data_IF_423012026657
#
_entry.id   IF_423012026657
#
_cell.length_a   1.000
_cell.length_b   1.000
_cell.length_c   1.000
_cell.angle_alpha   90.00
_cell.angle_beta   90.00
_cell.angle_gamma   90.00
#
_symmetry.space_group_name_H-M   'P 1'
#
loop_
_entity.id
_entity.type
_entity.pdbx_description
1 polymer ?
#
# COMPACT_ATOMS: atom_id res chain seq x y z
N UNK A 1 13.55 -3.24 3.12
CA UNK A 1 12.60 -2.33 4.05
C UNK A 1 11.35 -3.02 4.27
N UNK A 2 11.03 -3.37 5.82
CA UNK A 2 10.11 -4.55 5.79
C UNK A 2 9.28 -4.26 7.09
N UNK A 3 8.47 -4.80 7.69
CA UNK A 3 7.60 -5.26 8.96
C UNK A 3 8.26 -6.23 9.91
N UNK A 4 8.03 -5.98 10.69
CA UNK A 4 8.71 -6.76 12.13
C UNK A 4 9.65 -8.06 11.82
N UNK A 5 9.09 -8.89 11.05
CA UNK A 5 9.58 -10.14 10.92
C UNK A 5 10.53 -10.83 9.64
N UNK A 6 10.62 -8.98 8.89
CA UNK A 6 12.23 -9.18 7.77
C UNK A 6 10.96 -9.30 6.53
N UNK A 7 9.69 -9.08 6.46
CA UNK A 7 8.69 -9.40 5.03
C UNK A 7 8.39 -7.93 4.93
N UNK A 8 8.76 -7.72 3.13
CA UNK A 8 8.06 -6.38 2.74
C UNK A 8 6.07 -6.41 2.77
N UNK A 9 5.46 -5.43 2.15
CA UNK A 9 4.57 -5.28 2.27
C UNK A 9 4.33 -5.65 0.45
N UNK A 10 4.43 -5.97 -0.27
CA UNK A 10 4.44 -6.97 -1.52
C UNK A 10 5.33 -7.90 -1.43
N UNK A 11 5.70 -9.04 -0.70
CA UNK A 11 6.79 -10.15 -0.77
C UNK A 11 6.51 -11.04 -1.91
N UNK A 12 6.21 -11.19 -2.71
CA UNK A 12 5.68 -11.82 -4.56
C UNK A 12 5.99 -10.38 -5.33
N UNK A 13 6.08 -9.70 -5.13
CA UNK A 13 6.51 -8.57 -6.27
C UNK A 13 7.70 -8.54 -7.28
N UNK A 14 8.00 -8.48 -8.07
CA UNK A 14 9.03 -8.21 -8.57
C UNK A 14 9.79 -6.82 -8.88
N UNK A 15 11.19 -7.04 -8.58
CA UNK A 15 11.81 -5.56 -8.09
C UNK A 15 12.48 -5.52 -9.45
N UNK A 16 12.78 -4.39 -9.84
CA UNK A 16 14.01 -3.52 -10.54
C UNK A 16 14.57 -2.29 -9.80
N UNK A 17 15.72 -1.62 -9.94
CA UNK A 17 16.46 -1.20 -8.97
C UNK A 17 18.04 -0.37 -10.08
N UNK A 18 17.58 0.87 -9.73
CA UNK A 18 19.41 1.56 -10.31
C UNK A 18 19.52 2.27 -9.12
N UNK A 19 20.98 2.77 -9.14
CA UNK A 19 21.64 3.36 -8.61
C UNK A 19 21.89 4.79 -8.73
N UNK A 20 20.57 5.42 -8.84
CA UNK A 20 20.88 7.11 -8.64
C UNK A 20 21.88 7.85 -7.75
N UNK A 21 21.78 7.42 -6.89
CA UNK A 21 23.06 8.02 -5.28
C UNK A 21 23.56 6.86 -5.03
N UNK A 22 25.15 7.74 -4.52
CA UNK A 22 26.35 7.27 -4.11
C UNK A 22 26.58 7.33 -3.22
N UNK A 23 27.70 6.81 -2.37
CA UNK A 23 27.58 6.33 -1.14
C UNK A 23 27.53 7.07 0.18
N UNK A 24 27.42 7.92 -0.02
CA UNK A 24 27.46 9.52 1.03
C UNK A 24 25.95 9.73 1.00
N UNK A 25 24.81 8.93 0.58
CA UNK A 25 23.46 9.59 0.52
C UNK A 25 23.34 10.75 -0.95
N UNK A 26 24.55 11.33 -1.89
CA UNK A 26 24.19 12.19 -2.37
C UNK A 26 23.40 11.81 -3.93
N UNK A 27 22.68 12.16 -4.64
CA UNK A 27 22.00 11.67 -5.36
C UNK A 27 22.43 13.27 -6.75
N UNK A 28 23.14 12.31 -7.76
CA UNK A 28 23.49 12.87 -8.83
C UNK A 28 22.08 13.30 -9.71
N UNK A 29 21.84 14.43 -10.06
CA UNK A 29 20.90 14.52 -10.83
C UNK A 29 20.57 14.12 -12.07
N UNK A 30 21.85 13.79 -13.17
CA UNK A 30 21.84 13.06 -14.37
C UNK A 30 21.80 11.60 -14.10
N UNK A 31 22.53 10.87 -12.97
CA UNK A 31 22.11 9.53 -12.64
C UNK A 31 20.93 9.21 -12.27
N UNK A 32 19.96 10.87 -11.75
CA UNK A 32 18.41 10.11 -11.35
C UNK A 32 18.10 10.05 -12.47
N UNK A 33 18.18 11.03 -13.49
CA UNK A 33 17.50 10.85 -14.70
C UNK A 33 17.76 10.13 -15.55
N UNK A 34 19.14 9.67 -15.82
CA UNK A 34 19.33 8.47 -16.40
C UNK A 34 18.45 6.97 -15.59
N UNK A 35 18.62 6.89 -14.07
CA UNK A 35 17.67 5.71 -14.12
C UNK A 35 16.03 5.85 -13.79
N UNK A 36 15.70 7.34 -14.26
CA UNK A 36 14.08 7.29 -14.36
C UNK A 36 13.82 6.79 -16.22
N UNK A 37 14.88 7.23 -16.78
CA UNK A 37 14.87 6.67 -18.12
C UNK A 37 15.11 5.21 -18.31
N UNK A 38 15.72 4.74 -17.83
CA UNK A 38 16.07 3.00 -17.01
C UNK A 38 14.88 2.89 -16.71
N UNK A 39 13.95 2.53 -15.86
CA UNK A 39 12.81 2.32 -15.37
C UNK A 39 11.66 2.66 -16.43
N UNK A 40 11.53 3.48 -16.86
CA UNK A 40 10.60 3.56 -17.60
C UNK A 40 10.75 2.56 -19.54
N UNK A 41 12.23 2.61 -19.70
CA UNK A 41 12.63 2.21 -20.78
C UNK A 41 13.47 0.92 -20.67
N UNK A 42 13.67 -0.17 -19.82
CA UNK A 42 14.39 -1.28 -19.01
C UNK A 42 15.18 -1.71 -20.53
N UNK A 43 16.64 -1.67 -20.27
CA UNK A 43 17.52 -2.02 -21.16
C UNK A 43 18.75 -3.11 -20.81
N UNK A 44 19.31 -4.22 -21.66
CA UNK A 44 20.62 -4.38 -20.94
C UNK A 44 21.87 -3.49 -21.06
N UNK A 45 22.90 -3.84 -20.42
CA UNK A 45 24.54 -3.16 -20.04
C UNK A 45 24.77 -2.15 -21.59
N UNK A 46 24.23 -2.72 -22.48
CA UNK A 46 24.49 -2.41 -24.19
C UNK A 46 24.13 -1.06 -24.45
N UNK A 47 23.09 -0.66 -23.08
CA UNK A 47 22.57 0.26 -23.74
C UNK A 47 21.51 1.05 -25.01
N UNK A 48 21.63 0.03 -26.16
CA UNK A 48 21.21 -0.64 -27.50
C UNK A 48 20.06 -1.11 -27.67
N UNK A 49 19.17 -1.48 -26.62
CA UNK A 49 17.83 -2.37 -27.11
C UNK A 49 17.15 -2.33 -25.26
N UNK A 50 16.30 -1.18 -25.44
CA UNK A 50 15.04 -0.57 -24.67
C UNK A 50 13.72 -2.12 -24.57
N UNK A 51 13.36 -2.40 -23.61
CA UNK A 51 11.72 -2.99 -24.00
C UNK A 51 10.84 -2.44 -23.00
N UNK A 52 10.13 -1.33 -23.03
CA UNK A 52 9.15 -1.22 -22.66
C UNK A 52 8.30 -2.02 -21.86
N UNK A 53 8.14 -3.33 -22.37
CA UNK A 53 7.46 -4.56 -21.56
C UNK A 53 7.55 -4.62 -20.28
N UNK A 54 8.98 -4.31 -20.33
CA UNK A 54 9.80 -4.73 -18.77
C UNK A 54 9.51 -3.28 -17.45
N UNK A 55 8.75 -2.11 -18.01
CA UNK A 55 8.94 -1.44 -16.99
C UNK A 55 8.18 -1.64 -15.93
N UNK A 56 8.20 -1.15 -14.67
CA UNK A 56 7.51 -1.05 -13.39
C UNK A 56 6.47 -0.67 -13.08
N UNK A 57 5.37 -1.48 -13.21
CA UNK A 57 3.71 -0.66 -12.68
C UNK A 57 4.05 0.39 -11.60
N UNK A 58 5.34 0.47 -10.90
CA UNK A 58 5.07 1.92 -9.43
C UNK A 58 6.57 2.32 -10.00
N UNK A 59 7.21 3.38 -9.65
CA UNK A 59 8.55 4.01 -9.64
C UNK A 59 8.46 4.42 -7.65
N UNK A 60 9.42 4.12 -7.32
CA UNK A 60 9.47 4.36 -6.10
C UNK A 60 10.87 5.38 -6.09
N UNK A 61 10.40 6.99 -5.86
CA UNK A 61 11.82 7.80 -5.84
C UNK A 61 11.51 7.94 -4.07
N UNK A 62 13.15 7.70 -3.56
CA UNK A 62 13.05 7.97 -2.13
C UNK A 62 14.01 9.23 -1.90
N UNK A 63 14.61 9.99 -2.70
CA UNK A 63 15.07 11.10 -2.99
C UNK A 63 14.32 12.43 -3.42
N UNK A 64 15.81 13.50 -3.28
CA UNK A 64 15.16 14.92 -4.08
C UNK A 64 15.70 16.14 -3.08
N UNK A 65 15.35 17.12 -3.56
CA UNK A 65 16.07 18.42 -2.80
C UNK A 65 14.56 19.51 -2.67
N UNK A 66 15.73 20.48 -2.39
CA UNK A 66 15.07 21.89 -1.50
C UNK A 66 15.58 23.67 -1.57
N UNK A 67 15.52 23.45 -3.57
CA UNK A 67 15.55 25.26 -3.65
C UNK A 67 14.17 25.56 -4.12
N UNK A 68 14.34 26.12 -4.31
CA UNK A 68 13.73 27.66 -4.65
C UNK A 68 13.07 27.87 -6.50
N UNK A 69 14.20 26.82 -7.18
CA UNK A 69 14.52 26.81 -8.73
C UNK A 69 13.31 25.86 -8.49
N UNK A 70 12.16 25.76 -9.53
CA UNK A 70 10.89 24.65 -9.75
C UNK A 70 11.14 24.33 -11.06
N UNK A 71 12.19 23.31 -11.52
CA UNK A 71 12.34 22.82 -12.67
C UNK A 71 12.49 20.94 -12.00
N UNK A 72 12.04 20.57 -11.19
CA UNK A 72 11.68 19.68 -10.65
C UNK A 72 10.57 19.31 -9.93
N UNK A 73 9.51 19.57 -10.68
CA UNK A 73 8.04 19.26 -10.31
C UNK A 73 8.17 17.55 -10.41
N UNK A 74 8.40 16.75 -10.48
CA UNK A 74 8.18 15.24 -11.11
C UNK A 74 8.93 14.74 -9.91
N UNK A 75 9.71 15.08 -8.97
CA UNK A 75 10.60 14.12 -8.96
C UNK A 75 11.43 14.95 -6.68
N UNK A 76 10.89 14.97 -5.63
CA UNK A 76 11.33 14.93 -4.50
C UNK A 76 11.09 13.90 -3.32
N UNK A 77 11.50 14.10 -1.84
CA UNK A 77 12.58 14.76 -1.71
C UNK A 77 13.55 13.45 -1.31
N UNK A 78 14.82 13.74 -0.38
CA UNK A 78 15.73 12.96 0.14
C UNK A 78 15.80 12.81 1.81
N UNK A 79 15.75 11.47 2.14
CA UNK A 79 16.27 11.28 3.74
C UNK A 79 16.76 9.88 3.62
N UNK A 80 17.76 9.69 4.39
CA UNK A 80 18.72 9.12 5.56
C UNK A 80 18.73 9.52 7.19
N UNK A 81 18.01 8.70 7.46
CA UNK A 81 18.91 8.38 9.00
C UNK A 81 17.70 7.62 10.13
N UNK A 82 17.22 6.36 9.87
CA UNK A 82 16.56 5.51 10.15
C UNK A 82 15.15 5.76 10.33
N UNK A 83 14.66 6.78 10.15
CA UNK A 83 13.11 7.28 10.70
C UNK A 83 13.22 8.57 9.33
N UNK A 84 11.71 8.99 8.30
CA UNK A 84 12.05 9.63 7.68
C UNK A 84 10.96 9.28 6.50
N UNK A 85 10.74 10.19 5.72
CA UNK A 85 9.21 9.77 4.15
C UNK A 85 9.67 8.92 3.40
N UNK A 86 11.73 8.59 3.27
CA UNK A 86 12.00 7.30 2.39
C UNK A 86 11.42 6.36 2.82
N UNK A 87 11.63 5.85 4.08
CA UNK A 87 11.09 4.72 4.82
C UNK A 87 9.41 4.72 4.82
N UNK A 88 8.77 5.54 4.69
CA UNK A 88 7.26 5.55 3.91
C UNK A 88 6.74 5.53 3.06
N UNK A 89 7.38 6.25 1.66
CA UNK A 89 7.59 5.80 0.40
C UNK A 89 7.18 4.30 -0.16
N UNK A 90 7.66 3.80 0.40
CA UNK A 90 7.95 2.12 -0.34
C UNK A 90 7.36 1.11 0.58
N UNK A 91 6.08 1.98 1.86
CA UNK A 91 4.85 1.50 2.40
C UNK A 91 3.82 1.52 1.20
N UNK A 92 4.27 3.02 0.69
CA UNK A 92 3.20 3.01 -0.45
C UNK A 92 3.46 2.49 -1.39
N UNK A 93 4.66 1.98 -2.42
CA UNK A 93 4.88 1.58 -3.21
C UNK A 93 4.68 0.18 -3.32
N UNK A 94 4.76 -0.08 -2.17
CA UNK A 94 4.05 -1.72 -1.64
C UNK A 94 3.02 -2.25 -1.80
N UNK A 95 1.83 -1.27 -1.39
CA UNK A 95 0.51 -1.37 -1.40
C UNK A 95 -0.21 -1.12 -2.59
N UNK A 96 0.23 -0.59 -3.42
CA UNK A 96 0.30 -0.38 -4.61
C UNK A 96 0.51 -1.46 -5.55
N UNK A 97 1.75 -2.00 -5.28
CA UNK A 97 1.90 -3.29 -5.58
C UNK A 97 1.27 -4.66 -5.31
N UNK A 98 0.71 -4.55 -4.10
CA UNK A 98 0.05 -5.21 -3.92
C UNK A 98 -1.55 -5.53 -4.23
N UNK A 99 -2.22 -4.08 -4.06
CA UNK A 99 -3.58 -3.83 -4.88
C UNK A 99 -3.49 -4.03 -6.48
N UNK A 100 -2.23 -3.65 -7.23
CA UNK A 100 -2.43 -3.71 -8.23
C UNK A 100 -2.24 -5.52 -8.58
N UNK A 101 -1.59 -6.52 -7.74
CA UNK A 101 -1.49 -7.61 -7.92
C UNK A 101 -3.19 -8.49 -8.01
N UNK A 102 -4.19 -8.02 -7.13
CA UNK A 102 -5.60 -8.21 -7.30
C UNK A 102 -6.22 -7.60 -8.03
N UNK A 103 -5.82 -5.95 -8.90
CA UNK A 103 -6.50 -5.44 -9.69
C UNK A 103 -5.77 -4.84 -10.43
N UNK A 104 -5.12 -6.08 -11.32
CA UNK A 104 -4.28 -5.43 -12.53
C UNK A 104 -4.77 -4.63 -13.87
N UNK A 105 -6.12 -4.62 -13.68
CA UNK A 105 -6.52 -3.38 -14.82
C UNK A 105 -7.32 -1.78 -13.96
N UNK A 106 -6.47 -1.98 -12.84
CA UNK A 106 -6.67 -0.42 -12.20
C UNK A 106 -6.35 0.72 -12.54
N UNK A 107 -7.28 1.89 -13.06
CA UNK A 107 -6.58 2.87 -13.33
C UNK A 107 -5.79 3.88 -12.39
N UNK A 108 -4.79 4.66 -12.20
CA UNK A 108 -4.34 5.81 -11.04
C UNK A 108 -5.32 5.93 -10.63
N UNK A 109 -6.87 6.57 -10.91
CA UNK A 109 -7.85 6.89 -10.02
C UNK A 109 -8.35 5.98 -8.73
N UNK A 110 -8.33 4.47 -9.25
CA UNK A 110 -8.63 3.55 -8.30
C UNK A 110 -7.35 3.36 -7.85
N UNK A 111 -6.37 3.29 -7.66
CA UNK A 111 -5.61 3.23 -6.86
C UNK A 111 -5.95 4.42 -5.65
N UNK A 112 -5.85 5.52 -6.33
CA UNK A 112 -5.38 6.58 -5.67
C UNK A 112 -7.14 6.66 -4.13
N UNK A 113 -7.76 6.47 -4.87
CA UNK A 113 -8.90 6.58 -3.96
C UNK A 113 -8.98 4.83 -3.05
N UNK A 114 -8.60 4.26 -3.50
CA UNK A 114 -8.14 2.83 -2.71
C UNK A 114 -7.22 2.94 -1.52
N UNK A 115 -6.26 4.04 -1.93
CA UNK A 115 -5.48 4.05 -1.05
C UNK A 115 -5.76 5.15 -0.23
N UNK A 116 -6.48 6.07 -0.21
CA UNK A 116 -7.19 7.84 0.40
C UNK A 116 -8.32 7.16 1.09
N UNK A 117 -9.47 6.86 0.73
CA UNK A 117 -10.69 6.21 0.99
C UNK A 117 -10.36 5.65 2.01
N UNK A 118 -9.63 4.46 2.12
CA UNK A 118 -9.61 3.61 3.58
C UNK A 118 -8.15 4.05 4.29
N UNK A 119 -7.45 5.14 4.65
CA UNK A 119 -6.86 5.44 5.42
C UNK A 119 -7.51 5.69 6.60
N UNK A 120 -6.59 4.94 7.73
CA UNK A 120 -6.93 5.11 9.44
C UNK A 120 -6.48 6.68 9.54
N UNK A 121 -7.37 6.96 10.16
CA UNK A 121 -7.37 8.79 10.67
C UNK A 121 -8.03 9.01 12.41
N UNK A 122 -8.49 7.77 12.80
CA UNK A 122 -9.21 6.94 14.77
C UNK A 122 -8.18 7.14 15.55
N UNK A 123 -6.74 6.17 14.95
CA UNK A 123 -5.81 5.44 15.00
C UNK A 123 -4.41 6.62 15.08
N UNK A 124 -4.85 7.73 14.71
CA UNK A 124 -3.61 8.41 14.83
C UNK A 124 -3.45 9.54 16.16
N UNK A 125 -2.78 10.39 16.86
CA UNK A 125 -2.05 10.97 17.56
C UNK A 125 -1.64 12.14 17.14
N UNK A 126 -2.07 13.37 16.66
CA UNK A 126 -2.10 14.23 15.96
C UNK A 126 -1.19 15.11 17.11
N UNK A 127 0.51 15.77 16.51
CA UNK A 127 0.96 16.71 17.21
C UNK A 127 -0.06 17.84 17.62
N UNK A 128 0.32 18.97 18.77
CA UNK A 128 -0.79 20.02 18.95
C UNK A 128 0.38 21.50 17.98
N UNK A 129 0.08 21.07 16.63
CA UNK A 129 0.45 21.86 15.58
C UNK A 129 -0.58 22.15 14.58
N UNK A 130 -0.59 23.13 13.59
CA UNK A 130 -1.51 23.29 12.29
C UNK A 130 0.05 23.40 11.07
N UNK A 131 -0.84 23.05 10.45
CA UNK A 131 0.19 23.60 8.79
C UNK A 131 -0.86 24.16 7.71
N UNK A 132 -0.66 25.43 7.36
CA UNK A 132 -1.67 25.80 6.23
C UNK A 132 -3.44 26.41 7.11
N UNK A 133 -3.34 26.60 8.52
CA UNK A 133 -4.76 26.43 8.75
C UNK A 133 -5.68 25.29 8.93
N UNK A 134 -5.58 24.53 8.15
CA UNK A 134 -6.31 23.21 8.88
C UNK A 134 -6.00 22.66 9.59
N UNK A 135 -7.32 22.23 10.95
CA UNK A 135 -7.17 21.69 12.00
C UNK A 135 -6.62 20.28 11.59
N UNK A 136 -6.15 19.72 13.12
CA UNK A 136 -4.97 18.68 12.95
C UNK A 136 -5.29 17.36 13.00
N UNK A 137 -6.71 17.37 13.78
CA UNK A 137 -7.65 16.18 13.38
C UNK A 137 -8.69 16.77 12.23
N UNK A 138 -8.82 17.72 11.36
CA UNK A 138 -9.85 17.28 10.05
C UNK A 138 -8.45 16.99 9.07
N UNK A 139 -9.50 15.87 8.33
CA UNK A 139 -8.68 15.01 6.81
C UNK A 139 -9.17 15.41 6.05
N UNK A 140 -8.28 15.76 4.79
CA UNK A 140 -6.81 15.73 4.31
C UNK A 140 -6.54 16.57 4.92
N UNK A 141 -5.16 16.56 5.47
CA UNK A 141 -4.17 17.85 6.21
C UNK A 141 -2.53 17.23 5.80
N UNK A 142 -2.32 18.87 5.77
CA UNK A 142 -0.93 19.33 5.70
C UNK A 142 0.23 18.33 6.86
N UNK A 143 -0.15 17.45 7.39
CA UNK A 143 0.42 17.00 8.59
C UNK A 143 0.19 15.58 7.76
N UNK A 144 -0.67 14.68 7.62
CA UNK A 144 -0.95 13.31 7.56
C UNK A 144 -1.20 12.67 6.12
N UNK A 145 -1.72 13.99 5.38
CA UNK A 145 -2.33 13.89 4.09
C UNK A 145 -3.59 13.26 4.35
N UNK A 146 -4.42 12.07 4.04
CA UNK A 146 -5.40 11.88 3.95
C UNK A 146 -5.52 10.75 5.39
N UNK A 147 -4.54 10.38 5.71
CA UNK A 147 -4.27 9.88 7.06
C UNK A 147 -2.75 8.31 6.98
N UNK A 148 -3.33 7.48 8.00
CA UNK A 148 -2.41 6.07 7.89
C UNK A 148 -2.60 5.39 6.83
N UNK A 149 -2.11 5.22 5.70
CA UNK A 149 -1.73 4.08 4.84
C UNK A 149 -2.62 2.50 5.50
N UNK A 150 -3.29 2.42 4.88
CA UNK A 150 -3.97 0.98 5.65
C UNK A 150 -4.42 -0.17 4.27
N UNK A 151 -3.79 -0.41 3.23
CA UNK A 151 -4.02 -1.70 2.28
C UNK A 151 -4.61 -2.60 2.75
N UNK A 152 -5.86 -2.82 3.34
CA UNK A 152 -6.58 -3.70 3.61
C UNK A 152 -7.52 -3.67 2.67
N UNK A 153 -7.48 -4.36 1.69
CA UNK A 153 -8.20 -4.87 0.29
C UNK A 153 -9.72 -5.89 0.83
N UNK A 154 -10.28 -4.24 0.79
CA UNK A 154 -12.42 -4.69 0.72
C UNK A 154 -12.67 -4.80 -0.55
N UNK A 155 -13.53 -6.00 -0.60
CA UNK A 155 -13.67 -5.98 -1.98
C UNK A 155 -15.18 -5.51 -1.79
N UNK A 156 -16.19 -4.84 -1.90
CA UNK A 156 -17.08 -4.23 -1.68
C UNK A 156 -18.13 -5.42 -3.12
N UNK A 157 -19.56 -5.23 -2.34
CA UNK A 157 -20.63 -6.15 -3.08
C UNK A 157 -19.72 -7.29 -2.83
N UNK A 158 -19.26 -7.66 -1.95
CA UNK A 158 -18.86 -8.80 -2.25
C UNK A 158 -19.44 -9.91 -1.36
N UNK A 159 -19.31 -11.64 -1.26
CA UNK A 159 -19.33 -12.58 -0.62
C UNK A 159 -18.76 -13.67 -1.02
N UNK A 160 -18.00 -13.98 -0.09
CA UNK A 160 -17.44 -15.38 0.19
C UNK A 160 -18.38 -17.13 0.39
N UNK A 161 -18.77 -17.43 -0.80
CA UNK A 161 -19.74 -18.84 -0.62
C UNK A 161 -18.75 -19.80 0.48
N UNK A 162 -19.50 -20.56 1.41
CA UNK A 162 -18.76 -20.99 2.06
C UNK A 162 -17.41 -21.18 3.11
N UNK A 163 -17.11 -22.11 3.72
CA UNK A 163 -15.44 -22.28 4.69
C UNK A 163 -15.75 -21.60 6.36
N UNK A 164 -17.35 -20.92 6.37
CA UNK A 164 -17.61 -20.31 7.56
C UNK A 164 -17.06 -21.04 8.84
N UNK A 165 -16.48 -20.22 9.46
CA UNK A 165 -15.63 -20.91 10.80
C UNK A 165 -16.67 -20.36 12.01
N UNK A 166 -16.94 -19.16 12.02
CA UNK A 166 -17.73 -18.66 13.16
C UNK A 166 -18.26 -17.26 12.78
N UNK A 167 -19.44 -16.84 13.60
CA UNK A 167 -19.99 -15.63 13.16
C UNK A 167 -20.51 -14.47 14.44
N UNK A 168 -20.27 -13.50 14.32
CA UNK A 168 -20.11 -12.29 15.15
C UNK A 168 -20.81 -11.48 14.55
N UNK A 169 -21.80 -10.39 15.80
CA UNK A 169 -22.18 -9.16 15.57
C UNK A 169 -21.32 -8.12 15.70
N UNK A 170 -20.75 -7.81 14.82
CA UNK A 170 -19.95 -6.60 14.67
C UNK A 170 -19.68 -5.37 14.21
N UNK A 171 -19.91 -4.26 14.73
CA UNK A 171 -20.63 -2.76 13.95
C UNK A 171 -20.18 -2.65 13.13
N UNK A 172 -18.85 -2.81 12.54
CA UNK A 172 -18.00 -2.40 11.78
C UNK A 172 -16.88 -3.37 11.00
N UNK A 173 -16.76 -3.25 9.69
CA UNK A 173 -15.48 -4.29 8.83
C UNK A 173 -14.57 -4.43 9.27
N UNK A 174 -13.84 -3.50 10.13
CA UNK A 174 -12.42 -3.28 10.47
C UNK A 174 -12.31 -3.71 11.86
N UNK A 175 -13.64 -3.98 12.91
CA UNK A 175 -13.56 -5.03 13.44
C UNK A 175 -13.68 -6.17 13.47
N UNK A 176 -14.32 -6.87 12.34
CA UNK A 176 -14.58 -7.96 11.84
C UNK A 176 -13.64 -8.97 11.09
N UNK A 177 -12.24 -7.32 10.51
CA UNK A 177 -10.92 -7.99 10.37
C UNK A 177 -10.22 -8.09 11.25
N UNK A 178 -10.41 -7.68 12.59
CA UNK A 178 -9.38 -7.46 13.66
C UNK A 178 -9.90 -8.43 14.09
N UNK A 179 -11.12 -9.45 14.45
CA UNK A 179 -11.57 -10.69 14.79
C UNK A 179 -10.87 -12.38 13.70
N UNK A 180 -11.03 -12.09 12.84
CA UNK A 180 -10.31 -12.61 11.89
C UNK A 180 -8.79 -12.76 11.84
N UNK A 181 -7.77 -11.79 12.05
CA UNK A 181 -6.92 -11.56 12.58
C UNK A 181 -6.17 -12.21 13.99
N UNK A 182 -7.18 -12.47 14.99
CA UNK A 182 -7.08 -13.15 16.12
C UNK A 182 -7.70 -14.42 16.17
N UNK A 183 -8.69 -14.64 15.11
CA UNK A 183 -8.87 -16.76 14.92
C UNK A 183 -8.10 -17.35 14.43
N UNK A 184 -7.72 -18.69 15.38
CA UNK A 184 -6.82 -19.49 14.11
C UNK A 184 -7.65 -19.82 13.35
N UNK A 185 -7.10 -20.38 12.40
CA UNK A 185 -7.63 -20.96 11.08
C UNK A 185 -8.02 -19.42 10.24
N UNK A 186 -8.52 -18.61 10.49
CA UNK A 186 -9.06 -17.51 9.65
C UNK A 186 -8.21 -17.09 8.93
N UNK A 187 -8.75 -17.05 6.99
CA UNK A 187 -8.35 -16.46 6.38
C UNK A 187 -8.92 -15.45 5.13
N UNK A 188 -10.23 -15.17 5.79
CA UNK A 188 -10.78 -14.50 5.01
C UNK A 188 -12.13 -14.15 6.09
N UNK A 189 -12.81 -12.91 5.25
CA UNK A 189 -14.17 -12.98 6.50
C UNK A 189 -14.79 -12.27 5.17
N UNK A 190 -16.30 -11.88 5.83
CA UNK A 190 -17.16 -11.30 5.15
C UNK A 190 -18.43 -10.41 6.09
N UNK A 191 -18.22 -8.85 5.81
CA UNK A 191 -19.43 -8.61 7.07
C UNK A 191 -20.56 -7.86 5.93
N UNK A 192 -21.68 -7.61 6.70
CA UNK A 192 -22.71 -6.85 6.24
C UNK A 192 -23.34 -5.71 7.08
N UNK A 193 -23.80 -5.19 6.62
CA UNK A 193 -25.08 -3.95 7.50
C UNK A 193 -25.71 -4.41 7.76
N UNK A 194 -26.75 -5.57 7.77
CA UNK A 194 -27.38 -7.12 8.13
C UNK A 194 -27.79 -6.29 9.73
N UNK A 195 -28.83 -6.42 10.66
CA UNK A 195 -29.12 -6.41 11.96
C UNK A 195 -27.84 -5.30 12.46
N UNK A 196 -26.98 -4.56 12.12
CA UNK A 196 -26.33 -3.47 12.93
C UNK A 196 -24.99 -3.85 12.72
N UNK A 197 -24.59 -5.22 12.31
CA UNK A 197 -23.31 -5.42 11.67
C UNK A 197 -23.16 -6.75 11.74
N UNK A 198 -23.08 -7.95 10.70
CA UNK A 198 -22.79 -9.18 11.30
C UNK A 198 -21.83 -9.59 10.35
N UNK A 199 -20.40 -9.92 11.19
CA UNK A 199 -19.39 -10.55 10.88
C UNK A 199 -19.41 -12.37 10.68
N UNK A 200 -19.10 -13.02 9.48
CA UNK A 200 -18.88 -14.24 9.17
C UNK A 200 -17.30 -14.11 8.51
N UNK A 201 -16.50 -14.97 9.60
CA UNK A 201 -14.83 -15.50 9.79
C UNK A 201 -15.01 -16.73 8.53
N UNK A 202 -14.06 -16.76 7.99
CA UNK A 202 -13.92 -18.12 6.72
C UNK A 202 -12.58 -18.19 7.05
N UNK A 203 -12.35 -19.64 6.71
CA UNK A 203 -11.08 -20.60 7.13
C UNK A 203 -10.13 -20.80 5.41
N UNK A 204 -11.11 -20.00 4.30
CA UNK A 204 -10.44 -20.33 2.94
C UNK A 204 -11.21 -19.18 1.65
N UNK A 205 -11.20 -18.74 1.17
CA UNK A 205 -11.90 -17.66 0.41
C UNK A 205 -12.96 -17.56 -0.62
N UNK A 206 -13.50 -19.12 -0.81
CA UNK A 206 -14.43 -19.98 -0.86
C UNK A 206 -14.26 -19.75 -2.80
N UNK A 207 -15.75 -19.28 -3.21
CA UNK A 207 -16.36 -18.80 -4.31
C UNK A 207 -16.85 -17.41 -4.29
N UNK A 208 -16.37 -16.37 -4.94
CA UNK A 208 -16.81 -14.53 -5.18
C UNK A 208 -18.18 -14.89 -5.20
N UNK A 209 -18.93 -14.27 -4.79
CA UNK A 209 -20.46 -13.80 -5.55
C UNK A 209 -21.06 -12.06 -5.34
N UNK A 210 -21.69 -11.73 -5.68
CA UNK A 210 -22.05 -10.74 -5.66
C UNK A 210 -23.02 -10.25 -4.72
N UNK A 211 -23.10 -9.81 -4.01
CA UNK A 211 -24.40 -9.66 -3.00
C UNK A 211 -24.22 -7.87 -2.35
N UNK A 212 -25.20 -7.19 -2.59
CA UNK A 212 -24.85 -5.66 -2.31
C UNK A 212 -24.83 -5.39 -0.91
N UNK A 213 -24.31 -4.03 -0.02
CA UNK A 213 -24.19 -3.73 0.61
C UNK A 213 -23.06 -5.00 1.99
N UNK A 214 -22.55 -5.88 0.90
CA UNK A 214 -22.01 -7.22 1.64
C UNK A 214 -20.29 -6.54 1.35
N UNK A 215 -19.17 -6.29 2.44
CA UNK A 215 -17.67 -6.29 2.43
C UNK A 215 -17.04 -7.46 2.71
N UNK A 216 -16.45 -7.91 2.05
CA UNK A 216 -15.43 -9.47 2.33
C UNK A 216 -13.80 -8.63 1.85
N UNK A 217 -13.08 -9.25 2.84
CA UNK A 217 -11.23 -9.64 2.86
C UNK A 217 -10.71 -10.73 3.33
N UNK A 218 -9.53 -11.14 2.67
CA UNK A 218 -8.52 -11.82 2.83
C UNK A 218 -7.13 -11.65 3.43
N UNK A 219 -7.11 -12.01 4.52
CA UNK A 219 -6.24 -11.81 5.03
C UNK A 219 -4.87 -12.47 4.58
N UNK A 220 -3.52 -11.66 4.69
CA UNK A 220 -2.60 -12.09 4.14
C UNK A 220 -1.71 -13.34 4.60
N UNK A 221 -1.81 -14.74 3.72
CA UNK A 221 -1.43 -15.25 4.26
C UNK A 221 -0.36 -15.39 4.86
N UNK A 222 -0.30 -16.15 6.03
CA UNK A 222 0.91 -16.57 7.00
C UNK A 222 1.96 -17.13 6.77
N UNK A 223 3.22 -16.33 6.30
CA UNK A 223 4.14 -16.74 5.83
C UNK A 223 4.68 -17.91 6.58
N UNK A 224 4.77 -19.05 5.44
CA UNK A 224 4.86 -20.68 5.50
C UNK A 224 6.68 -20.13 5.45
N UNK A 225 7.09 -20.23 6.93
CA UNK A 225 8.71 -20.35 7.15
C UNK A 225 9.26 -21.18 5.91
N UNK A 226 10.08 -20.46 5.25
CA UNK A 226 11.26 -21.33 4.71
C UNK A 226 12.32 -21.47 5.79
N UNK A 227 12.99 -22.53 6.67
CA UNK A 227 14.09 -22.39 6.98
C UNK A 227 15.11 -22.26 5.99
N UNK A 228 16.16 -21.96 7.18
CA UNK A 228 17.37 -21.35 6.49
C UNK A 228 18.09 -22.77 5.51
#
# INVERSE_FOLDING_TARGET
>A
MVGTKGIGVAPKAKWIACKGCNGNSDCDELKVVQCAQFLLCPHNNDGKKCDPSKAPHVINGSFGHHTKDFYLEDMITNFIWTRGSSLAAPHVSGAIALYLSANNAASYDQVYRALTENADTDTLTPPNKTCGGIPNTQYPNNLFGHGRLNIFTLEDNTHYVGGDLASFNLTTVESCCAECKKTPRCKAFVWYTLNGGLCWLKDNQGRKVDVDGAKAGVLPAPASGRRP
#
